data_IF_089504125881
#
_entry.id   IF_089504125881
#
_cell.length_a   1.000
_cell.length_b   1.000
_cell.length_c   1.000
_cell.angle_alpha   90.00
_cell.angle_beta   90.00
_cell.angle_gamma   90.00
#
_symmetry.space_group_name_H-M   'P 1'
#
loop_
_entity.id
_entity.type
_entity.pdbx_description
1 polymer ?
#
# COMPACT_ATOMS: atom_id res chain seq x y z
N UNK A 1 -10.21 -25.58 -13.40
CA UNK A 1 -9.42 -24.68 -13.51
C UNK A 1 -10.19 -23.10 -14.11
N UNK A 2 -11.11 -22.30 -13.02
CA UNK A 2 -11.84 -21.35 -14.35
C UNK A 2 -10.20 -20.17 -14.35
N UNK A 3 -10.30 -19.68 -15.40
CA UNK A 3 -9.54 -18.75 -15.77
C UNK A 3 -9.85 -17.77 -15.03
N UNK A 4 -9.56 -17.32 -13.49
CA UNK A 4 -9.58 -15.76 -13.57
C UNK A 4 -9.18 -15.26 -14.00
N UNK A 5 -9.79 -13.73 -15.16
CA UNK A 5 -9.01 -12.68 -15.81
C UNK A 5 -7.98 -12.20 -15.09
N UNK A 6 -6.98 -12.28 -15.77
CA UNK A 6 -5.68 -10.90 -15.68
C UNK A 6 -6.25 -10.08 -14.70
N UNK A 7 -7.66 -9.08 -15.14
CA UNK A 7 -8.19 -7.79 -14.53
C UNK A 7 -8.16 -8.69 -12.81
N UNK A 8 -8.97 -9.72 -12.65
CA UNK A 8 -9.79 -10.06 -11.56
C UNK A 8 -8.37 -10.43 -10.66
N UNK A 9 -6.86 -10.97 -10.73
CA UNK A 9 -5.68 -10.79 -10.53
C UNK A 9 -5.29 -9.86 -10.23
N UNK A 10 -5.11 -8.97 -11.06
CA UNK A 10 -5.14 -7.73 -10.80
C UNK A 10 -6.13 -6.29 -9.39
N UNK A 11 -7.04 -6.48 -10.06
CA UNK A 11 -7.88 -5.49 -8.94
C UNK A 11 -8.33 -6.32 -7.77
N UNK A 12 -8.02 -7.41 -7.35
CA UNK A 12 -7.94 -8.13 -6.25
C UNK A 12 -9.45 -8.25 -5.68
N UNK A 13 -10.03 -8.92 -4.64
CA UNK A 13 -11.30 -8.88 -3.94
C UNK A 13 -11.05 -8.16 -3.36
N UNK A 14 -12.47 -7.02 -3.42
CA UNK A 14 -12.93 -5.62 -2.21
C UNK A 14 -14.02 -5.99 -1.43
N UNK A 15 -13.23 -6.84 -0.33
CA UNK A 15 -14.02 -6.83 0.75
C UNK A 15 -14.04 -6.07 1.72
N UNK A 16 -14.75 -5.89 2.89
CA UNK A 16 -14.42 -4.80 3.86
C UNK A 16 -13.33 -5.02 4.39
N UNK A 17 -12.65 -6.44 4.84
CA UNK A 17 -11.40 -6.44 4.91
C UNK A 17 -10.34 -6.12 4.64
N UNK A 18 -10.33 -6.06 3.08
CA UNK A 18 -9.35 -5.33 2.16
C UNK A 18 -9.26 -3.44 2.17
N UNK A 19 -10.69 -3.15 2.09
CA UNK A 19 -11.06 -2.07 2.53
C UNK A 19 -10.48 -1.01 3.65
N UNK A 20 -10.65 -2.14 4.90
CA UNK A 20 -10.48 -1.60 6.30
C UNK A 20 -8.55 -1.36 5.96
N UNK A 21 -8.31 -2.57 5.60
CA UNK A 21 -6.34 -2.70 5.97
C UNK A 21 -6.08 -2.10 4.66
N UNK A 22 -6.64 -1.53 3.29
CA UNK A 22 -6.03 -0.33 2.43
C UNK A 22 -5.96 1.00 3.40
N UNK A 23 -7.15 1.44 4.17
CA UNK A 23 -7.46 2.60 4.92
C UNK A 23 -6.54 2.80 5.97
N UNK A 24 -5.98 1.80 6.58
CA UNK A 24 -5.07 1.77 7.56
C UNK A 24 -3.78 1.69 7.22
N UNK A 25 -3.25 0.84 6.15
CA UNK A 25 -2.21 1.39 4.75
C UNK A 25 -1.84 2.99 4.96
N UNK A 26 -2.79 3.32 4.24
CA UNK A 26 -2.70 4.59 4.17
C UNK A 26 -2.74 5.40 5.15
N UNK A 27 -3.29 5.79 6.10
CA UNK A 27 -3.10 6.28 7.64
C UNK A 27 -1.91 6.02 7.61
N UNK A 28 -1.17 4.62 7.80
CA UNK A 28 0.04 4.68 8.57
C UNK A 28 1.37 5.07 7.74
N UNK A 29 0.99 5.29 6.16
CA UNK A 29 1.76 5.87 5.28
C UNK A 29 2.12 6.96 5.22
N UNK A 30 1.18 7.79 5.50
CA UNK A 30 0.77 9.05 5.66
C UNK A 30 1.42 9.62 6.93
N UNK A 31 1.27 9.09 7.89
CA UNK A 31 2.11 9.13 9.10
C UNK A 31 3.54 8.86 9.35
N UNK A 32 4.26 8.06 8.37
CA UNK A 32 4.94 7.62 8.48
C UNK A 32 6.40 8.41 6.93
N UNK A 33 5.33 8.89 6.38
CA UNK A 33 5.72 9.74 5.09
C UNK A 33 6.36 11.22 5.97
N UNK A 34 5.85 11.86 7.05
CA UNK A 34 5.64 12.90 7.59
C UNK A 34 6.10 12.75 9.13
N UNK A 35 6.26 11.94 10.01
CA UNK A 35 6.99 11.75 11.08
C UNK A 35 8.44 10.50 11.28
N UNK A 36 8.34 9.30 10.27
CA UNK A 36 9.23 8.65 10.10
C UNK A 36 9.97 8.69 8.97
N UNK A 37 10.67 9.75 8.54
CA UNK A 37 11.34 10.01 7.62
C UNK A 37 12.75 10.78 8.54
N UNK A 38 13.81 10.24 8.16
CA UNK A 38 15.38 11.15 8.66
C UNK A 38 15.44 11.69 7.21
N UNK A 39 16.10 12.59 7.43
CA UNK A 39 16.32 13.71 6.38
C UNK A 39 17.99 13.63 6.27
N UNK A 40 18.28 13.48 5.03
CA UNK A 40 20.12 12.66 4.49
C UNK A 40 20.32 14.24 3.51
N UNK A 41 19.31 14.48 2.38
CA UNK A 41 19.87 15.58 1.55
C UNK A 41 18.65 16.66 1.89
N UNK A 42 19.21 17.93 1.19
CA UNK A 42 17.44 19.08 1.28
C UNK A 42 16.37 18.33 0.42
N UNK A 43 16.46 17.64 -0.49
CA UNK A 43 15.19 17.15 -1.03
C UNK A 43 14.77 15.14 -0.85
N UNK A 44 16.00 14.74 0.36
CA UNK A 44 15.54 13.22 0.12
C UNK A 44 15.54 12.96 1.44
N UNK A 45 15.23 11.99 2.15
CA UNK A 45 14.39 11.22 3.29
C UNK A 45 14.26 10.17 2.96
N UNK A 46 15.29 9.64 3.91
CA UNK A 46 15.04 8.16 4.06
C UNK A 46 13.87 7.62 4.94
N UNK A 47 12.70 7.29 4.68
CA UNK A 47 11.58 7.00 4.66
C UNK A 47 11.15 5.73 5.34
N UNK A 48 10.73 4.40 6.24
CA UNK A 48 10.32 3.32 6.49
C UNK A 48 8.64 3.62 5.92
N UNK A 49 7.97 4.50 5.38
CA UNK A 49 6.76 4.55 4.14
C UNK A 49 6.44 3.60 3.56
N UNK A 50 7.93 3.44 2.51
CA UNK A 50 7.90 2.26 1.63
C UNK A 50 7.50 0.69 2.33
N UNK A 51 7.56 0.40 3.37
CA UNK A 51 7.31 -0.83 4.00
C UNK A 51 5.93 -1.15 3.63
N UNK A 52 4.85 -0.02 3.97
CA UNK A 52 3.41 -0.34 3.50
C UNK A 52 2.98 -1.02 2.41
N UNK A 53 3.16 -0.09 1.09
CA UNK A 53 3.19 -0.75 0.12
C UNK A 53 3.58 -2.31 0.03
N UNK A 54 4.61 -2.89 0.11
CA UNK A 54 5.15 -3.85 0.34
C UNK A 54 4.15 -5.10 1.16
N UNK A 55 3.85 -4.72 2.32
CA UNK A 55 2.55 -5.40 2.84
C UNK A 55 1.03 -5.35 2.31
N UNK A 56 0.91 -4.06 2.52
CA UNK A 56 -0.53 -4.45 1.17
C UNK A 56 -0.27 -5.07 0.36
N UNK A 57 0.61 -5.01 -0.76
CA UNK A 57 1.04 -5.50 -1.90
C UNK A 57 1.35 -6.62 -1.61
N UNK A 58 1.43 -7.61 -0.82
CA UNK A 58 1.51 -8.94 -0.74
C UNK A 58 0.28 -9.33 0.04
N UNK A 59 -0.03 -8.77 0.41
CA UNK A 59 -1.89 -9.33 1.33
C UNK A 59 -2.62 -9.39 0.54
N UNK A 60 -3.07 -8.21 -0.37
CA UNK A 60 -4.42 -8.01 -1.01
C UNK A 60 -4.21 -7.56 -2.72
N UNK A 61 -2.88 -7.20 -2.91
CA UNK A 61 -2.64 -7.21 -4.76
C UNK A 61 -1.95 -5.78 -4.88
N UNK A 62 -1.46 -6.07 -5.79
CA UNK A 62 -1.03 -4.44 -6.51
C UNK A 62 -2.13 -2.99 -6.93
N UNK A 63 -3.12 -3.41 -7.08
CA UNK A 63 -4.44 -2.48 -6.92
C UNK A 63 -4.61 -1.85 -5.85
N UNK A 64 -4.65 -2.60 -4.79
CA UNK A 64 -4.98 -2.43 -2.89
C UNK A 64 -3.76 -1.27 -2.83
N UNK A 65 -2.81 -2.38 -2.95
CA UNK A 65 -1.07 -1.62 -2.20
C UNK A 65 -1.10 0.37 -3.10
N UNK A 66 -1.27 0.40 -4.51
CA UNK A 66 -1.28 1.44 -5.13
C UNK A 66 -2.55 2.89 -4.34
N UNK A 67 -4.07 2.09 -4.31
CA UNK A 67 -4.40 3.04 -3.78
C UNK A 67 -4.03 3.28 -2.08
N UNK A 68 -3.37 2.27 -1.15
CA UNK A 68 -3.03 2.51 -0.08
C UNK A 68 -1.94 3.84 -0.09
N UNK A 69 -1.81 3.95 -0.91
CA UNK A 69 0.12 5.16 -1.02
C UNK A 69 0.28 5.90 -2.16
N UNK A 70 -0.68 5.97 -2.82
CA UNK A 70 -1.39 6.92 -3.86
C UNK A 70 -2.05 8.46 -3.43
#
# INVERSE_FOLDING_TARGET
MKKKSLLALIIGEWNTKTIVAVAIGAALFGVLMVYGGVQVFTNTKLTTAMLIPVIVGALFGPVPALVACG
#
